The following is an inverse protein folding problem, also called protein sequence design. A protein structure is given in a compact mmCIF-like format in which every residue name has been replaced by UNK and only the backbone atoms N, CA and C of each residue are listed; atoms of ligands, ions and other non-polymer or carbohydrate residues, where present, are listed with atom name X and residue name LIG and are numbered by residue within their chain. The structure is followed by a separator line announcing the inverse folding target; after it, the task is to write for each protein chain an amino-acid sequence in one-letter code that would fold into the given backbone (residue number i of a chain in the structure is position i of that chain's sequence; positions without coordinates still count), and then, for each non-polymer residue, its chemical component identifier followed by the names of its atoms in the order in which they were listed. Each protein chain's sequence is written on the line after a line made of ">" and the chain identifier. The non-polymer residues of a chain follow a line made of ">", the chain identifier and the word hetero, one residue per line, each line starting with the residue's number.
data_IF_523580327335
#
_entry.id   IF_523580327335
#
_cell.length_a   1.000
_cell.length_b   1.000
_cell.length_c   1.000
_cell.angle_alpha   90.00
_cell.angle_beta   90.00
_cell.angle_gamma   90.00
#
_symmetry.space_group_name_H-M   'P 1'
#
loop_
_entity.id
_entity.type
_entity.pdbx_description
1 polymer ?
#
# COMPACT_ATOMS: atom_id res chain seq x y z
N UNK A 1 -16.07 8.88 -28.91
CA UNK A 1 -16.33 7.39 -27.78
C UNK A 1 -15.03 6.82 -26.92
N UNK A 2 -14.82 6.40 -26.06
CA UNK A 2 -13.81 6.62 -25.44
C UNK A 2 -13.59 5.27 -24.40
N UNK A 3 -12.60 4.54 -23.96
CA UNK A 3 -12.72 3.40 -23.37
C UNK A 3 -12.71 3.71 -22.19
N UNK A 4 -13.72 3.18 -21.05
CA UNK A 4 -13.67 3.39 -19.83
C UNK A 4 -12.60 2.39 -18.74
N UNK A 5 -12.72 2.09 -17.44
CA UNK A 5 -11.43 2.06 -16.96
C UNK A 5 -11.29 0.21 -17.40
N UNK A 6 -13.09 -0.22 -17.77
CA UNK A 6 -13.14 -1.40 -17.64
C UNK A 6 -13.18 -2.33 -19.62
N UNK A 7 -12.61 -1.04 -20.06
CA UNK A 7 -12.15 -1.16 -21.51
C UNK A 7 -13.51 -1.14 -21.86
N UNK A 8 -14.71 -0.73 -21.57
CA UNK A 8 -16.42 -0.46 -22.53
C UNK A 8 -15.92 0.35 -22.84
N UNK A 9 -16.89 0.85 -24.42
CA UNK A 9 -16.62 1.95 -25.04
C UNK A 9 -18.23 2.51 -24.59
N UNK A 10 -17.52 4.05 -23.52
CA UNK A 10 -18.35 5.37 -23.87
C UNK A 10 -18.48 6.69 -24.58
N UNK A 11 -19.71 6.72 -24.77
CA UNK A 11 -19.82 7.81 -25.34
C UNK A 11 -19.75 8.89 -24.66
N UNK A 12 -19.22 10.23 -24.05
CA UNK A 12 -18.81 11.24 -23.63
C UNK A 12 -19.24 12.27 -23.85
N UNK A 13 -19.85 13.49 -23.40
CA UNK A 13 -20.22 14.98 -23.59
C UNK A 13 -19.52 15.79 -22.31
N UNK A 14 -19.19 16.91 -22.81
CA UNK A 14 -18.52 17.95 -21.89
C UNK A 14 -19.52 18.84 -21.58
N UNK A 15 -20.20 18.88 -20.01
CA UNK A 15 -21.06 19.38 -19.36
C UNK A 15 -20.40 20.22 -18.38
N UNK A 16 -21.17 21.48 -18.17
CA UNK A 16 -20.90 22.38 -16.91
C UNK A 16 -21.81 22.33 -15.96
N UNK A 17 -20.93 21.93 -15.25
CA UNK A 17 -21.53 22.22 -13.16
C UNK A 17 -20.60 22.77 -12.00
N UNK A 18 -21.39 23.39 -11.59
CA UNK A 18 -20.74 24.30 -10.92
C UNK A 18 -19.85 25.75 -11.32
N UNK A 19 -19.70 25.95 -12.31
CA UNK A 19 -18.80 26.31 -13.07
C UNK A 19 -17.36 26.10 -13.78
N UNK A 20 -17.61 24.60 -13.67
CA UNK A 20 -16.46 23.40 -13.98
C UNK A 20 -17.05 23.10 -15.24
N UNK A 21 -16.28 22.85 -16.36
CA UNK A 21 -16.70 21.47 -17.51
C UNK A 21 -16.00 20.20 -16.92
N UNK A 22 -17.10 19.52 -17.65
CA UNK A 22 -16.66 18.24 -17.01
C UNK A 22 -17.05 16.81 -17.96
N UNK A 23 -16.35 16.29 -18.49
CA UNK A 23 -16.29 15.30 -19.00
C UNK A 23 -17.20 13.89 -18.38
N UNK A 24 -18.78 13.99 -18.80
CA UNK A 24 -19.88 12.86 -18.16
C UNK A 24 -20.16 11.92 -19.68
N UNK A 25 -20.41 10.85 -19.05
CA UNK A 25 -21.31 9.52 -20.19
C UNK A 25 -22.84 9.58 -20.25
N UNK A 26 -23.41 9.42 -21.60
CA UNK A 26 -24.11 10.32 -21.52
C UNK A 26 -25.32 8.86 -21.26
N UNK A 27 -24.65 8.57 -21.28
CA UNK A 27 -25.55 6.86 -20.16
C UNK A 27 -25.73 7.23 -18.52
N UNK A 28 -25.30 8.01 -18.32
CA UNK A 28 -26.12 8.54 -17.13
C UNK A 28 -24.69 7.97 -15.91
N UNK A 29 -24.02 7.47 -16.53
CA UNK A 29 -22.81 6.56 -15.55
C UNK A 29 -21.80 7.43 -15.02
N UNK A 30 -21.56 7.56 -13.71
CA UNK A 30 -20.47 8.13 -13.14
C UNK A 30 -19.14 8.02 -13.19
N UNK A 31 -18.46 9.23 -14.15
CA UNK A 31 -17.22 9.03 -14.54
C UNK A 31 -15.98 9.56 -13.75
N UNK A 32 -16.53 9.08 -12.44
CA UNK A 32 -15.29 10.01 -11.55
C UNK A 32 -14.32 8.47 -11.45
N UNK A 33 -13.21 8.62 -11.17
CA UNK A 33 -12.14 7.72 -11.29
C UNK A 33 -11.61 7.28 -13.09
N UNK A 34 -12.06 7.75 -13.33
CA UNK A 34 -11.90 7.34 -15.38
C UNK A 34 -11.06 8.42 -15.60
N UNK A 35 -10.06 7.80 -16.62
CA UNK A 35 -8.53 8.29 -17.39
C UNK A 35 -9.28 10.02 -17.26
N UNK A 36 -10.14 10.22 -18.37
CA UNK A 36 -10.71 11.32 -18.46
C UNK A 36 -11.34 12.39 -17.42
N UNK A 37 -11.58 11.50 -16.30
CA UNK A 37 -12.04 12.25 -14.99
C UNK A 37 -11.38 11.43 -13.93
N UNK A 38 -10.07 11.76 -13.70
CA UNK A 38 -9.53 11.21 -12.40
C UNK A 38 -10.11 11.43 -10.96
N UNK A 39 -10.26 10.23 -10.17
CA UNK A 39 -10.61 10.99 -9.20
C UNK A 39 -9.08 11.45 -8.35
N UNK A 40 -9.79 12.34 -7.00
CA UNK A 40 -8.33 12.48 -6.61
C UNK A 40 -7.65 11.60 -5.72
N UNK A 41 -8.10 10.98 -5.21
CA UNK A 41 -7.57 9.33 -4.72
C UNK A 41 -8.48 8.30 -4.33
N UNK A 42 -8.33 7.52 -4.16
CA UNK A 42 -9.26 6.14 -3.61
C UNK A 42 -10.63 7.05 -2.44
N UNK A 43 -10.35 7.59 -1.97
CA UNK A 43 -11.22 7.86 -0.86
C UNK A 43 -12.01 9.05 -1.37
N UNK A 44 -11.45 9.76 -2.22
CA UNK A 44 -12.39 10.22 -3.37
C UNK A 44 -13.57 9.93 -4.05
N UNK A 45 -13.09 8.75 -4.90
CA UNK A 45 -13.32 8.01 -5.37
C UNK A 45 -14.72 7.23 -4.80
N UNK A 46 -14.10 7.19 -3.41
CA UNK A 46 -15.32 5.92 -2.76
C UNK A 46 -16.58 6.75 -2.34
N UNK A 47 -16.39 8.43 -2.12
CA UNK A 47 -17.36 9.22 -1.76
C UNK A 47 -17.83 9.78 -2.84
N UNK A 48 -17.25 9.83 -3.93
CA UNK A 48 -18.52 9.95 -5.21
C UNK A 48 -18.95 9.24 -6.02
N UNK A 49 -18.42 7.69 -6.08
CA UNK A 49 -19.44 7.02 -6.52
C UNK A 49 -20.21 6.22 -5.78
N UNK A 50 -21.21 5.88 -5.62
CA UNK A 50 -22.67 5.41 -5.08
C UNK A 50 -22.12 3.65 -5.36
N UNK A 51 -21.61 2.58 -4.58
CA UNK A 51 -21.69 1.24 -3.83
C UNK A 51 -20.28 1.16 -4.96
N UNK A 52 -19.28 1.98 -5.05
CA UNK A 52 -18.24 1.94 -5.49
C UNK A 52 -17.31 0.65 -5.09
N UNK A 53 -16.91 -0.37 -6.27
CA UNK A 53 -16.50 -1.64 -6.20
C UNK A 53 -14.84 -1.61 -6.05
N UNK A 54 -14.21 -2.70 -5.27
CA UNK A 54 -12.68 -2.65 -5.56
C UNK A 54 -12.99 -2.92 -7.05
N UNK A 55 -11.51 -2.38 -7.86
CA UNK A 55 -11.13 -2.59 -8.75
C UNK A 55 -9.78 -1.25 -9.20
N UNK A 56 -9.60 -1.12 -10.73
CA UNK A 56 -8.51 -0.23 -10.89
C UNK A 56 -9.16 0.78 -11.48
N UNK A 57 -8.43 2.40 -10.36
CA UNK A 57 -8.91 3.67 -10.87
C UNK A 57 -8.04 4.68 -10.96
N UNK A 58 -8.54 5.25 -12.29
CA UNK A 58 -7.85 7.06 -12.57
C UNK A 58 -7.59 7.79 -11.59
N UNK A 59 -6.58 7.94 -10.35
CA UNK A 59 -6.45 8.88 -9.57
C UNK A 59 -5.02 9.86 -10.03
N UNK A 60 -5.39 11.45 -9.36
CA UNK A 60 -4.95 12.45 -9.63
C UNK A 60 -4.49 12.68 -8.25
N UNK A 61 -3.57 12.51 -7.77
CA UNK A 61 -2.73 13.28 -6.63
C UNK A 61 -2.37 14.62 -6.95
N UNK A 62 -2.55 15.24 -5.64
CA UNK A 62 -1.62 16.86 -6.02
C UNK A 62 -0.41 17.25 -7.24
N UNK A 63 -0.78 17.55 -8.15
CA UNK A 63 0.54 17.88 -9.16
C UNK A 63 1.41 16.79 -10.06
N UNK A 64 0.39 15.47 -10.34
CA UNK A 64 0.62 14.65 -11.35
C UNK A 64 -0.19 14.38 -12.02
N UNK A 65 0.54 13.76 -13.08
CA UNK A 65 0.01 12.71 -14.31
C UNK A 65 -1.11 11.89 -13.57
N UNK A 66 -2.51 11.68 -14.44
CA UNK A 66 -3.61 10.95 -13.67
C UNK A 66 -2.45 9.12 -13.49
N UNK A 67 -2.48 8.18 -12.99
CA UNK A 67 -2.05 7.19 -12.53
C UNK A 67 -2.77 6.00 -12.40
N UNK A 68 -3.20 4.98 -12.53
CA UNK A 68 -3.98 4.13 -12.70
C UNK A 68 -3.13 3.10 -11.22
N UNK A 69 -4.61 3.14 -10.58
CA UNK A 69 -4.45 2.29 -9.32
C UNK A 69 -5.55 1.84 -8.74
N UNK A 70 -4.96 0.42 -7.98
CA UNK A 70 -5.87 -0.51 -7.37
C UNK A 70 -6.35 0.02 -5.94
N UNK A 71 -7.93 0.28 -6.05
CA UNK A 71 -8.82 0.86 -5.41
C UNK A 71 -9.39 -0.11 -4.33
N UNK A 72 -9.38 -0.68 -3.49
CA UNK A 72 -9.74 -1.36 -2.23
C UNK A 72 -11.21 -0.51 -1.34
N UNK A 73 -12.18 -0.86 -2.19
CA UNK A 73 -13.46 -0.03 -1.33
C UNK A 73 -14.40 -0.33 -0.98
N UNK A 74 -14.07 -1.86 -0.39
CA UNK A 74 -14.88 -2.42 0.58
C UNK A 74 -14.29 -2.88 2.20
N UNK A 75 -12.80 -2.55 2.20
CA UNK A 75 -11.98 -3.51 3.29
C UNK A 75 -12.01 -2.23 4.28
N UNK A 76 -12.12 -2.16 5.45
CA UNK A 76 -11.84 -1.13 6.45
C UNK A 76 -12.59 0.19 6.05
N UNK A 77 -13.70 -0.06 5.75
CA UNK A 77 -14.25 1.38 4.95
C UNK A 77 -13.98 1.99 3.96
N UNK A 78 -13.22 1.11 3.71
CA UNK A 78 -12.98 1.46 1.17
C UNK A 78 -11.84 2.84 1.99
N UNK A 79 -11.50 3.03 0.50
CA UNK A 79 -10.98 4.33 -0.02
C UNK A 79 -9.49 4.19 0.03
N UNK A 80 -8.65 2.58 -0.41
CA UNK A 80 -7.42 2.42 -0.27
C UNK A 80 -6.58 2.25 -1.42
N UNK A 81 -5.24 2.74 -1.37
CA UNK A 81 -4.48 2.55 -2.55
C UNK A 81 -3.89 1.25 -2.35
N UNK A 82 -3.65 0.64 -3.03
CA UNK A 82 -3.04 -0.74 -3.30
C UNK A 82 -1.17 0.20 -3.57
N UNK A 83 -0.14 -0.06 -3.04
CA UNK A 83 1.35 0.25 -3.12
C UNK A 83 2.11 -0.88 -3.62
N UNK A 84 1.82 -1.89 -3.13
CA UNK A 84 2.94 -2.66 -3.00
C UNK A 84 1.96 -4.67 -2.54
N UNK A 85 2.76 -5.41 -3.24
CA UNK A 85 2.74 -6.89 -3.21
C UNK A 85 3.57 -7.47 -3.35
N UNK A 86 3.65 -8.94 -2.37
CA UNK A 86 4.72 -9.80 -2.53
C UNK A 86 3.32 -11.24 -2.63
N UNK A 87 4.62 -11.63 -2.90
CA UNK A 87 3.62 -13.57 -3.36
C UNK A 87 4.13 -14.98 -2.27
N UNK A 88 5.29 -14.48 -1.46
CA UNK A 88 6.29 -15.44 -0.60
C UNK A 88 6.84 -14.74 0.47
N UNK A 89 6.76 -15.48 1.58
CA UNK A 89 7.27 -14.75 3.21
C UNK A 89 9.22 -14.80 3.05
N UNK A 90 9.63 -15.65 1.75
CA UNK A 90 10.80 -16.43 1.79
C UNK A 90 11.89 -14.93 1.01
N UNK A 91 11.47 -14.73 -0.15
CA UNK A 91 11.94 -14.02 -1.25
C UNK A 91 12.25 -12.38 -0.77
N UNK A 92 13.30 -12.33 -0.44
CA UNK A 92 13.27 -10.48 0.13
C UNK A 92 13.59 -9.42 -0.59
N UNK A 93 13.21 -9.54 -2.18
CA UNK A 93 13.67 -8.80 -3.14
C UNK A 93 12.51 -8.32 -3.99
N UNK A 94 11.55 -7.80 -3.48
CA UNK A 94 10.73 -6.92 -4.64
C UNK A 94 11.11 -6.14 -4.78
N UNK A 95 11.21 -5.44 -6.47
CA UNK A 95 11.77 -4.51 -7.19
C UNK A 95 10.23 -3.59 -7.04
N UNK A 96 11.26 -2.05 -6.83
CA UNK A 96 9.70 -1.08 -7.03
C UNK A 96 10.13 -0.35 -8.66
N UNK A 97 8.85 -0.20 -9.52
CA UNK A 97 9.09 0.81 -10.49
C UNK A 97 7.69 1.46 -10.71
N UNK A 98 7.45 2.53 -11.55
CA UNK A 98 6.37 3.26 -11.79
C UNK A 98 5.13 2.52 -12.25
N UNK A 99 4.98 1.08 -12.54
CA UNK A 99 3.89 0.45 -13.04
C UNK A 99 2.40 0.23 -11.57
N UNK A 100 1.80 -0.03 -12.59
CA UNK A 100 0.40 -0.51 -11.68
C UNK A 100 0.51 -1.45 -10.74
N UNK A 101 0.19 -1.48 -9.38
CA UNK A 101 0.62 -2.83 -8.75
C UNK A 101 -1.22 -3.52 -9.05
N UNK A 102 -1.05 -4.65 -9.09
CA UNK A 102 -2.33 -5.36 -9.00
C UNK A 102 -2.16 -6.70 -7.96
N UNK A 103 -3.10 -6.91 -8.01
CA UNK A 103 -3.64 -7.57 -6.35
C UNK A 103 -3.21 -9.20 -6.74
N UNK A 104 -3.04 -9.81 -7.83
CA UNK A 104 -2.95 -10.85 -8.52
C UNK A 104 -1.73 -10.66 -9.66
N UNK A 105 -1.18 -9.52 -10.15
CA UNK A 105 0.22 -9.58 -10.63
C UNK A 105 1.52 -9.91 -9.94
N UNK A 106 2.49 -9.41 -10.41
CA UNK A 106 4.02 -9.56 -10.36
C UNK A 106 4.23 -8.86 -9.00
N UNK A 107 5.05 -9.60 -8.14
CA UNK A 107 5.58 -8.67 -7.06
C UNK A 107 6.36 -7.35 -7.07
N UNK A 108 6.05 -6.50 -6.98
CA UNK A 108 6.38 -5.46 -7.01
C UNK A 108 5.79 -4.43 -5.97
N UNK A 109 6.52 -3.25 -5.75
CA UNK A 109 5.81 -1.79 -5.55
C UNK A 109 5.72 -0.59 -6.20
N UNK A 110 5.15 0.15 -6.32
CA UNK A 110 5.27 1.37 -6.82
C UNK A 110 5.65 2.75 -6.36
N UNK A 111 6.63 3.04 -7.36
CA UNK A 111 7.37 4.45 -6.84
C UNK A 111 6.44 5.46 -7.37
N UNK A 112 5.65 5.14 -8.03
CA UNK A 112 5.38 7.09 -8.65
C UNK A 112 3.83 7.31 -7.63
N UNK A 113 3.81 6.59 -6.57
CA UNK A 113 3.19 7.19 -4.99
C UNK A 113 3.99 7.48 -4.51
N UNK A 114 5.31 7.72 -4.06
CA UNK A 114 6.38 8.37 -3.36
C UNK A 114 5.77 9.76 -2.53
N UNK A 115 5.60 10.30 -3.53
CA UNK A 115 4.93 12.04 -2.62
C UNK A 115 3.57 11.84 -2.45
N UNK A 116 2.82 10.73 -2.17
CA UNK A 116 1.67 11.02 -2.14
C UNK A 116 1.27 11.18 -0.10
N UNK A 117 0.39 12.11 0.06
CA UNK A 117 0.30 12.39 1.58
C UNK A 117 -0.42 11.26 2.28
N UNK A 118 0.54 10.90 3.25
CA UNK A 118 -0.19 8.96 3.79
C UNK A 118 -0.44 9.98 5.42
N UNK A 119 -1.54 9.28 5.65
CA UNK A 119 -2.13 9.56 6.77
C UNK A 119 -2.36 7.85 7.48
N UNK A 120 -2.96 6.95 7.18
CA UNK A 120 -2.70 5.90 7.37
C UNK A 120 -2.34 4.62 6.68
N UNK A 121 -1.67 3.93 7.23
CA UNK A 121 -1.00 2.47 6.41
C UNK A 121 -1.29 1.36 6.35
N UNK A 122 -1.85 0.41 6.47
CA UNK A 122 -1.94 -0.98 6.71
C UNK A 122 -1.04 -2.27 5.93
N UNK A 123 -1.09 -3.29 6.25
CA UNK A 123 -0.22 -4.52 6.18
C UNK A 123 -1.74 -5.52 6.53
N UNK A 124 -1.79 -6.81 5.38
CA UNK A 124 -2.18 -7.71 4.92
C UNK A 124 -1.75 -8.60 4.48
N UNK A 125 -1.86 -10.06 5.13
CA UNK A 125 -1.68 -11.31 4.80
C UNK A 125 -2.90 -12.12 4.85
N UNK A 126 -2.42 -12.69 3.62
CA UNK A 126 -3.59 -13.72 2.97
C UNK A 126 -2.76 -15.17 3.56
N UNK A 127 -3.39 -15.87 4.37
CA UNK A 127 -3.05 -17.23 5.38
C UNK A 127 -3.83 -18.17 4.61
N UNK A 128 -3.25 -19.48 3.49
CA UNK A 128 -3.98 -20.69 3.29
C UNK A 128 -4.12 -21.46 4.74
N UNK A 129 -5.18 -21.72 4.74
CA UNK A 129 -5.36 -22.74 5.98
C UNK A 129 -5.92 -24.23 5.48
N UNK A 130 -5.16 -25.09 5.58
CA UNK A 130 -5.26 -26.86 5.27
C UNK A 130 -6.54 -27.06 4.84
N UNK A 131 -7.52 -26.97 5.92
CA UNK A 131 -8.66 -27.22 5.88
C UNK A 131 -9.87 -26.23 5.31
N UNK A 132 -9.46 -24.36 5.18
CA UNK A 132 -10.74 -23.70 5.29
C UNK A 132 -10.20 -22.32 4.09
N UNK A 133 -11.39 -22.20 3.67
CA UNK A 133 -11.69 -20.65 2.63
C UNK A 133 -9.87 -19.64 3.41
N UNK A 134 -8.94 -19.08 2.53
CA UNK A 134 -8.30 -18.04 2.79
C UNK A 134 -8.81 -16.93 3.89
N UNK A 135 -7.66 -17.04 5.07
CA UNK A 135 -7.91 -16.09 5.92
C UNK A 135 -7.30 -14.47 5.78
N UNK A 136 -8.04 -13.39 5.82
CA UNK A 136 -7.16 -12.28 5.38
C UNK A 136 -6.69 -11.91 6.78
N UNK A 137 -5.73 -11.74 7.08
CA UNK A 137 -5.24 -11.17 8.52
C UNK A 137 -4.32 -9.51 8.32
N UNK A 138 -4.88 -8.70 8.66
CA UNK A 138 -3.75 -7.08 9.06
C UNK A 138 -4.18 -6.54 9.84
N UNK A 139 -3.15 -5.61 10.34
CA UNK A 139 -3.24 -4.40 11.05
C UNK A 139 -3.43 -3.01 10.23
N UNK A 140 -3.80 -1.94 10.81
CA UNK A 140 -4.06 -0.74 10.08
C UNK A 140 -3.26 0.38 11.31
N UNK A 141 -2.17 1.11 10.78
CA UNK A 141 -1.41 2.28 11.07
C UNK A 141 -1.60 3.51 10.88
N UNK A 142 -2.42 4.13 11.93
CA UNK A 142 -2.79 5.53 11.91
C UNK A 142 -1.59 6.31 12.69
N UNK A 143 -1.49 7.52 11.44
CA UNK A 143 -0.34 8.32 11.51
C UNK A 143 -0.39 9.70 12.83
N UNK A 144 0.10 10.07 13.79
CA UNK A 144 -0.48 11.31 14.21
C UNK A 144 -0.59 12.18 12.89
N UNK A 145 0.72 12.35 12.03
CA UNK A 145 1.12 13.88 11.33
C UNK A 145 0.79 12.77 9.93
N UNK A 146 0.00 13.65 8.38
CA UNK A 146 0.64 13.25 7.22
C UNK A 146 2.26 13.18 7.12
N UNK A 147 2.27 12.18 6.35
CA UNK A 147 3.86 12.61 5.65
C UNK A 147 3.96 12.27 4.37
N UNK A 148 4.77 12.33 3.53
CA UNK A 148 5.21 11.61 2.27
C UNK A 148 4.67 10.09 2.08
N UNK A 149 4.38 9.06 1.47
CA UNK A 149 5.01 7.79 1.39
C UNK A 149 6.76 7.23 1.63
N UNK A 150 7.20 8.50 0.52
CA UNK A 150 8.83 7.90 0.36
C UNK A 150 9.17 8.40 1.77
N UNK A 151 8.74 8.83 2.99
CA UNK A 151 9.42 8.98 4.15
C UNK A 151 8.67 8.13 5.22
N UNK A 152 8.00 7.16 4.58
CA UNK A 152 7.62 6.20 5.67
C UNK A 152 8.38 5.73 6.44
N UNK A 153 9.30 5.14 6.21
CA UNK A 153 10.66 4.99 7.50
C UNK A 153 11.03 6.32 8.13
N UNK A 154 11.27 6.37 9.51
CA UNK A 154 11.52 7.08 10.13
C UNK A 154 13.21 6.55 10.63
N UNK A 155 14.07 7.73 10.80
CA UNK A 155 15.36 7.13 11.40
C UNK A 155 15.52 8.52 12.67
N UNK A 156 15.94 7.84 13.95
CA UNK A 156 15.98 8.83 14.94
C UNK A 156 15.25 10.00 15.13
N UNK A 157 13.79 9.52 14.73
CA UNK A 157 12.21 10.20 15.70
C UNK A 157 11.11 9.70 15.20
N UNK A 158 10.21 10.08 15.95
CA UNK A 158 8.65 9.54 15.89
C UNK A 158 8.55 8.21 16.72
N UNK A 159 10.13 8.28 17.93
CA UNK A 159 9.61 7.13 18.39
C UNK A 159 10.42 5.57 17.95
N UNK A 160 11.68 5.71 16.56
CA UNK A 160 12.30 5.23 16.17
C UNK A 160 13.65 5.81 16.76
N UNK A 161 14.24 4.78 16.82
CA UNK A 161 16.32 5.09 17.79
C UNK A 161 17.30 5.52 16.54
N UNK A 162 18.05 5.61 16.88
CA UNK A 162 19.04 6.13 15.55
C UNK A 162 19.77 4.30 14.90
N UNK A 163 19.67 3.25 16.15
CA UNK A 163 20.10 2.05 15.42
C UNK A 163 18.96 1.26 14.99
N UNK A 164 17.92 1.61 15.30
CA UNK A 164 16.30 1.06 14.85
C UNK A 164 15.43 1.76 14.68
N UNK A 165 15.62 2.01 12.74
CA UNK A 165 14.74 2.76 12.26
C UNK A 165 13.50 1.66 12.06
N UNK A 166 12.55 2.95 11.48
CA UNK A 166 10.90 2.11 11.15
C UNK A 166 10.18 2.86 11.02
N UNK A 167 8.67 2.77 10.69
CA UNK A 167 7.29 3.39 11.25
C UNK A 167 7.42 3.51 12.47
N UNK A 168 7.33 5.11 12.26
CA UNK A 168 7.17 5.80 13.28
C UNK A 168 6.03 6.68 13.23
N UNK A 169 5.89 7.62 14.25
CA UNK A 169 4.62 8.54 14.56
C UNK A 169 3.33 8.13 14.35
N UNK A 170 2.80 6.80 15.35
CA UNK A 170 1.79 5.98 15.10
C UNK A 170 1.25 6.85 16.26
N UNK A 171 -0.35 6.95 16.10
CA UNK A 171 -1.48 7.35 16.81
C UNK A 171 -2.00 6.28 17.70
N UNK A 172 -2.65 5.16 16.69
CA UNK A 172 -2.85 3.78 16.74
C UNK A 172 -2.75 2.99 16.20
N UNK A 173 -2.87 1.72 16.11
CA UNK A 173 -2.94 0.23 16.07
C UNK A 173 -4.41 -0.03 15.62
N UNK A 174 -4.84 -0.49 14.67
CA UNK A 174 -6.17 -1.03 14.76
C UNK A 174 -5.88 -2.42 13.93
N UNK A 175 -6.48 -3.47 14.94
CA UNK A 175 -6.77 -4.84 13.90
C UNK A 175 -7.83 -4.80 13.43
N UNK A 176 -7.81 -5.22 12.03
CA UNK A 176 -8.76 -5.38 10.95
C UNK A 176 -9.69 -6.67 10.79
N UNK A 177 -9.79 -7.28 11.70
CA UNK A 177 -10.77 -8.42 12.02
C UNK A 177 -11.86 -8.31 13.06
N UNK A 178 -11.30 -7.60 13.52
CA UNK A 178 -12.26 -7.27 14.78
C UNK A 178 -12.35 -6.13 15.15
N UNK A 179 -12.02 -5.03 13.93
CA UNK A 179 -12.14 -3.44 14.27
C UNK A 179 -11.75 -2.77 15.13
N UNK A 180 -11.00 -3.56 16.30
CA UNK A 180 -10.65 -3.38 17.54
C UNK A 180 -9.26 -2.13 17.38
N UNK A 181 -9.58 -0.77 18.22
CA UNK A 181 -7.93 -0.53 18.43
C UNK A 181 -6.97 -1.30 19.55
N UNK A 182 -5.73 -1.69 19.17
CA UNK A 182 -4.83 -2.57 19.83
C UNK A 182 -4.01 -2.10 20.83
N UNK A 183 -3.57 -0.83 20.27
CA UNK A 183 -2.85 -0.15 20.84
C UNK A 183 -2.76 1.15 20.75
N UNK A 184 -2.21 2.23 21.18
CA UNK A 184 -2.06 3.65 21.38
C UNK A 184 -0.82 4.09 21.70
N UNK A 185 0.07 3.56 22.51
CA UNK A 185 1.70 3.35 22.36
C UNK A 185 2.65 2.88 22.02
N UNK A 186 2.16 2.87 20.38
CA UNK A 186 2.99 1.76 19.58
C UNK A 186 4.43 3.09 19.30
N UNK A 187 5.82 2.53 19.68
CA UNK A 187 6.63 3.23 19.42
C UNK A 187 7.36 3.59 18.09
N UNK A 188 7.55 1.98 17.86
CA UNK A 188 8.11 2.20 16.56
C UNK A 188 8.38 0.93 15.83
N UNK A 189 7.70 0.62 14.58
CA UNK A 189 8.05 -0.96 14.19
C UNK A 189 9.78 -1.24 14.04
N UNK A 190 10.48 -1.62 14.77
CA UNK A 190 11.43 -2.22 14.56
C UNK A 190 11.43 -2.98 13.16
N UNK A 191 12.82 -2.31 12.23
CA UNK A 191 12.68 -3.21 11.63
C UNK A 191 14.94 -3.32 12.25
N UNK A 192 15.36 -4.73 11.97
CA UNK A 192 16.84 -4.71 12.17
C UNK A 192 17.86 -3.99 11.92
N UNK A 193 18.82 -4.20 12.80
CA UNK A 193 20.31 -3.03 12.66
C UNK A 193 20.59 -2.65 11.53
N UNK A 194 20.95 -1.46 11.62
CA UNK A 194 21.32 -0.59 11.14
C UNK A 194 22.44 -1.05 10.19
N UNK A 195 22.36 -1.20 9.02
CA UNK A 195 23.94 -1.61 8.35
C UNK A 195 24.78 -0.55 7.58
N UNK A 196 25.48 -0.25 8.24
CA UNK A 196 26.70 0.75 6.90
C UNK A 196 26.84 1.92 6.45
N UNK A 197 26.61 3.09 6.82
CA UNK A 197 27.16 4.54 6.43
C UNK A 197 27.56 4.63 4.95
N UNK A 198 27.98 3.50 4.70
CA UNK A 198 29.45 4.02 3.90
C UNK A 198 29.22 3.15 1.97
N UNK A 199 27.40 2.52 2.41
CA UNK A 199 27.50 1.62 0.76
C UNK A 199 25.74 1.74 0.31
N UNK A 200 24.90 3.14 1.24
CA UNK A 200 23.95 3.60 0.27
C UNK A 200 22.76 2.01 0.52
N UNK A 201 23.11 1.05 1.05
CA UNK A 201 21.83 -0.19 1.35
C UNK A 201 21.49 0.06 2.43
N UNK A 202 20.30 -0.54 2.48
CA UNK A 202 19.15 -0.60 4.13
C UNK A 202 17.92 0.37 3.73
N UNK A 203 17.66 1.17 4.98
CA UNK A 203 16.37 1.71 5.15
C UNK A 203 16.09 3.11 4.30
N UNK A 204 16.85 3.65 4.15
CA UNK A 204 17.13 4.80 3.13
C UNK A 204 16.91 4.46 2.18
N UNK A 205 17.41 3.07 1.32
CA UNK A 205 16.63 2.52 0.32
C UNK A 205 15.75 2.44 0.05
N UNK A 206 14.83 2.02 0.91
CA UNK A 206 13.49 1.41 0.93
C UNK A 206 12.62 2.89 0.91
N UNK A 207 13.53 3.59 1.06
CA UNK A 207 12.62 4.98 1.18
C UNK A 207 12.71 5.82 0.02
N UNK A 208 13.68 5.38 -0.38
CA UNK A 208 14.45 5.79 -2.04
C UNK A 208 13.50 5.42 -3.08
N UNK A 209 13.13 3.60 -2.68
CA UNK A 209 12.72 3.10 -3.98
C UNK A 209 11.30 3.22 -3.73
N UNK A 210 10.87 3.59 -2.73
CA UNK A 210 9.25 4.43 -2.67
C UNK A 210 9.15 5.86 -3.48
N UNK A 211 10.08 6.29 -3.54
CA UNK A 211 10.22 7.43 -4.50
C UNK A 211 10.47 7.43 -6.03
N UNK A 212 11.20 6.57 -6.42
CA UNK A 212 11.81 5.71 -7.56
C UNK A 212 12.35 4.55 -8.02
N UNK A 213 12.23 4.11 -9.26
CA UNK A 213 12.17 2.42 -9.91
C UNK A 213 13.30 2.17 -9.14
N UNK A 214 13.55 0.92 -8.72
CA UNK A 214 14.74 0.16 -8.47
C UNK A 214 14.75 -0.92 -8.77
N UNK A 215 15.57 -1.26 -9.31
CA UNK A 215 15.99 -3.26 -10.23
C UNK A 215 16.42 -4.42 -8.86
N UNK A 216 17.57 -3.48 -8.05
CA UNK A 216 17.83 -4.04 -7.34
C UNK A 216 17.35 -3.60 -5.35
N UNK A 217 16.85 -5.07 -5.27
CA UNK A 217 16.99 -5.32 -3.60
C UNK A 217 18.14 -6.73 -3.83
N UNK A 218 19.26 -6.58 -4.54
CA UNK A 218 20.18 -7.05 -4.42
C UNK A 218 20.99 -6.81 -3.26
N UNK A 219 21.97 -7.69 -2.76
CA UNK A 219 23.55 -7.86 -2.83
C UNK A 219 23.56 -9.39 -2.79
N UNK A 220 24.39 -9.00 -4.21
CA UNK A 220 24.93 -10.52 -4.62
C UNK A 220 26.36 -10.54 -3.30
N UNK A 221 26.08 -11.19 -2.25
CA UNK A 221 27.29 -11.93 -1.61
C UNK A 221 26.60 -12.51 -0.51
N UNK A 222 26.96 -13.69 -0.89
CA UNK A 222 27.12 -14.87 0.38
C UNK A 222 26.88 -14.52 1.68
N UNK A 223 25.76 -14.26 2.37
CA UNK A 223 25.81 -14.32 3.88
C UNK A 223 24.41 -13.96 4.25
N UNK A 224 23.93 -14.64 4.75
CA UNK A 224 22.64 -14.74 5.72
C UNK A 224 22.33 -13.16 6.46
N UNK A 225 21.80 -12.18 5.84
CA UNK A 225 20.68 -11.75 6.84
C UNK A 225 19.33 -10.56 6.50
N UNK A 226 19.84 -10.53 4.92
CA UNK A 226 18.27 -9.74 4.30
C UNK A 226 17.31 -10.38 4.52
N UNK A 227 16.85 -10.56 5.83
CA UNK A 227 15.82 -11.09 6.78
C UNK A 227 14.77 -10.36 6.76
N UNK A 228 14.58 -8.84 6.55
CA UNK A 228 14.05 -7.87 7.94
C UNK A 228 12.77 -7.23 8.03
N UNK A 229 12.51 -6.97 6.69
CA UNK A 229 11.50 -5.66 6.21
C UNK A 229 9.88 -6.35 6.46
N UNK A 230 10.40 -7.79 6.36
CA UNK A 230 8.90 -8.57 5.89
C UNK A 230 9.01 -9.38 7.47
N UNK A 231 9.91 -9.77 7.59
CA UNK A 231 9.80 -10.73 9.29
C UNK A 231 9.29 -9.34 10.50
N UNK A 232 9.60 -8.42 10.67
CA UNK A 232 9.05 -7.15 11.21
C UNK A 232 7.63 -6.86 11.17
N UNK A 233 7.35 -6.64 9.86
CA UNK A 233 6.11 -6.45 9.69
C UNK A 233 4.84 -7.97 9.78
N UNK A 234 5.50 -9.11 9.34
CA UNK A 234 5.03 -10.07 9.93
C UNK A 234 5.43 -10.45 11.48
N UNK A 235 6.75 -9.65 11.85
CA UNK A 235 6.52 -9.56 13.52
C UNK A 235 5.67 -8.78 14.39
N UNK A 236 4.96 -8.04 13.50
CA UNK A 236 3.97 -6.65 13.99
C UNK A 236 2.34 -7.63 13.77
N UNK A 237 2.59 -8.58 12.63
CA UNK A 237 1.42 -9.57 12.82
C UNK A 237 1.10 -11.31 14.05
N UNK A 238 2.86 -11.51 14.07
CA UNK A 238 3.03 -12.80 14.60
C UNK A 238 2.76 -12.88 15.93
N UNK A 239 2.10 -12.46 16.49
CA UNK A 239 1.70 -12.46 17.98
C UNK A 239 0.89 -13.52 18.05
N UNK A 240 -0.04 -14.22 16.48
CA UNK A 240 -0.82 -15.19 16.49
C UNK A 240 -0.24 -16.33 15.61
N UNK A 241 0.69 -15.93 14.94
CA UNK A 241 1.81 -16.92 13.98
C UNK A 241 2.26 -18.21 14.77
N UNK A 242 2.97 -17.74 16.15
CA UNK A 242 3.56 -18.50 16.69
C UNK A 242 3.02 -19.47 17.28
N UNK A 243 1.93 -19.88 16.97
CA UNK A 243 0.99 -20.90 17.40
C UNK A 243 0.59 -21.98 15.98
N UNK A 244 1.15 -21.73 15.01
CA UNK A 244 1.17 -22.66 13.20
C UNK A 244 2.38 -22.63 12.75
N UNK A 245 3.69 -22.94 13.33
CA UNK A 245 4.41 -23.49 12.20
C UNK A 245 4.40 -24.49 12.05
N UNK A 246 3.92 -25.19 12.39
CA UNK A 246 4.05 -26.86 12.09
C UNK A 246 2.39 -26.85 11.19
N UNK A 247 2.10 -25.95 10.50
CA UNK A 247 1.03 -26.16 9.34
C UNK A 247 1.41 -25.24 8.36
N UNK A 248 1.99 -25.00 8.09
CA UNK A 248 2.25 -23.80 6.72
C UNK A 248 2.73 -24.40 5.74
N UNK A 249 2.03 -24.52 4.53
CA UNK A 249 2.45 -24.73 3.06
C UNK A 249 1.85 -23.08 2.41
N UNK A 250 3.22 -22.39 2.44
CA UNK A 250 3.95 -20.88 1.64
C UNK A 250 2.24 -20.03 2.26
N UNK A 251 2.92 -18.98 2.72
CA UNK A 251 1.84 -17.52 2.73
C UNK A 251 1.78 -16.90 1.41
N UNK A 252 0.81 -16.67 0.29
CA UNK A 252 0.18 -16.42 -1.07
C UNK A 252 0.37 -14.59 -1.06
N UNK A 253 -0.12 -13.84 -0.28
CA UNK A 253 -0.18 -12.65 -0.37
C UNK A 253 0.38 -12.29 1.00
N UNK A 254 0.98 -11.34 0.49
CA UNK A 254 1.01 -10.43 1.93
C UNK A 254 1.24 -8.96 0.77
N UNK A 255 -0.17 -8.11 0.95
CA UNK A 255 -0.87 -7.07 0.37
C UNK A 255 -0.28 -6.02 1.56
N UNK A 256 0.75 -4.99 0.62
CA UNK A 256 1.15 -3.82 1.89
C UNK A 256 -0.04 -2.73 0.88
N UNK A 257 -0.65 -2.60 1.47
CA UNK A 257 -1.75 -1.98 1.15
C UNK A 257 -1.86 -0.93 1.89
N UNK A 258 -2.32 0.63 1.46
CA UNK A 258 -2.77 1.54 1.85
C UNK A 258 -1.82 3.16 2.09
N UNK A 259 -2.26 4.18 1.07
CA UNK A 259 -2.39 5.55 1.69
C UNK A 259 -4.35 5.97 1.64
N UNK A 260 -4.26 6.79 2.70
CA UNK A 260 -5.78 7.43 3.08
C UNK A 260 -5.21 8.94 3.07
#
# INVERSE_FOLDING_TARGET
>A
MVKNREDNDKLLVCAEENKVYLWKATDGSNSTGEFFNPAYDCSDALNKISQAKDGFYWIKLSGNIPNKAYCDMSTDGGGWVLIGRKTNAVTWTVPSNNKTVEPFGKPHWSSSLGDAPIIDFRVQVAIKKISAQQELIGRSFRLKNKRPLKKLLMLNKGGCGRLSPGIGDISYVKDLQTEKIVTTKFRCSHFSSYHSKSDGFGWDMLNNCLNRPCHLALPSTKNTQFKLIFQELLAIVRLEISLQESLMSQPHLLAVKIIK
#
